data_IF_359262891194
#
_entry.id   IF_359262891194
#
_cell.length_a   1.000
_cell.length_b   1.000
_cell.length_c   1.000
_cell.angle_alpha   90.00
_cell.angle_beta   90.00
_cell.angle_gamma   90.00
#
_symmetry.space_group_name_H-M   'P 1'
#
loop_
_entity.id
_entity.type
_entity.pdbx_description
1 polymer ?
#
# COMPACT_ATOMS: atom_id res chain seq x y z
N UNK A 1 33.30 -44.40 58.69
CA UNK A 1 33.22 -43.42 58.00
C UNK A 1 32.13 -43.55 56.99
N UNK A 2 30.88 -42.87 57.32
CA UNK A 2 29.99 -42.79 56.24
C UNK A 2 29.70 -41.61 55.92
N UNK A 3 29.75 -41.17 54.53
CA UNK A 3 29.43 -39.78 54.00
C UNK A 3 27.61 -39.65 53.94
N UNK A 4 27.11 -38.86 54.82
CA UNK A 4 25.80 -38.17 54.88
C UNK A 4 25.92 -37.41 53.41
N UNK A 5 25.57 -37.75 51.90
CA UNK A 5 24.88 -37.21 51.20
C UNK A 5 23.71 -36.21 51.69
N UNK A 6 23.62 -34.94 52.04
CA UNK A 6 22.58 -34.11 52.23
C UNK A 6 22.06 -33.87 50.58
N UNK A 7 20.97 -34.37 50.22
CA UNK A 7 20.01 -34.15 49.28
C UNK A 7 19.25 -32.30 49.62
N UNK A 8 19.84 -31.46 49.08
CA UNK A 8 19.20 -30.25 48.40
C UNK A 8 18.30 -30.85 47.76
N UNK A 9 17.26 -30.73 48.02
CA UNK A 9 16.02 -30.96 47.30
C UNK A 9 15.72 -29.04 47.30
N UNK A 10 16.49 -29.27 45.64
CA UNK A 10 16.25 -27.71 44.93
C UNK A 10 14.22 -27.47 44.83
N UNK A 11 13.21 -26.85 45.80
CA UNK A 11 12.02 -26.65 45.43
C UNK A 11 12.37 -25.49 44.70
N UNK A 12 12.07 -25.95 43.52
CA UNK A 12 11.57 -24.67 42.07
C UNK A 12 10.53 -24.54 42.47
N UNK A 13 10.49 -23.44 43.06
CA UNK A 13 9.91 -22.68 43.42
C UNK A 13 9.07 -22.23 41.90
N UNK A 14 7.83 -23.05 42.06
CA UNK A 14 7.09 -22.65 40.78
C UNK A 14 6.29 -21.33 40.91
N UNK A 15 7.11 -20.49 40.77
CA UNK A 15 6.25 -18.76 40.57
C UNK A 15 5.98 -18.68 39.04
N UNK A 16 5.63 -19.32 38.39
CA UNK A 16 4.28 -18.64 37.47
C UNK A 16 2.97 -18.74 38.18
N UNK A 17 2.62 -17.78 39.05
CA UNK A 17 1.33 -17.29 39.45
C UNK A 17 1.20 -16.05 38.46
N UNK A 18 0.56 -16.52 36.96
CA UNK A 18 0.31 -15.91 35.89
C UNK A 18 -1.01 -15.32 36.55
N UNK A 19 -1.91 -15.54 37.63
CA UNK A 19 -2.77 -15.06 37.96
C UNK A 19 -2.66 -14.26 38.79
N UNK A 20 -1.39 -13.70 39.31
CA UNK A 20 -1.33 -12.44 40.34
C UNK A 20 -1.45 -11.06 39.82
N UNK A 21 -1.31 -10.89 38.56
CA UNK A 21 -1.73 -9.99 37.76
C UNK A 21 -2.18 -9.87 36.95
N UNK A 22 -3.85 -8.95 36.94
CA UNK A 22 -4.86 -9.19 35.71
C UNK A 22 -4.80 -8.70 34.55
N UNK A 23 -4.92 -8.87 33.27
CA UNK A 23 -4.60 -8.55 32.10
C UNK A 23 -4.75 -6.55 32.30
N UNK A 24 -4.13 -6.16 31.64
CA UNK A 24 -3.97 -4.87 30.94
C UNK A 24 -5.15 -4.19 30.70
N UNK A 25 -6.24 -2.78 30.86
CA UNK A 25 -7.05 -2.49 30.25
C UNK A 25 -6.83 -1.75 28.88
N UNK A 26 -8.08 -1.60 27.83
CA UNK A 26 -7.96 -0.64 27.03
C UNK A 26 -9.75 -0.06 27.35
N UNK A 27 -9.37 1.63 27.39
CA UNK A 27 -10.87 1.98 27.53
C UNK A 27 -10.13 3.35 25.86
N UNK A 28 -11.68 3.35 25.40
CA UNK A 28 -11.92 3.78 24.56
C UNK A 28 -12.42 5.16 24.25
N UNK A 29 -11.72 6.78 24.58
CA UNK A 29 -11.89 8.16 24.36
C UNK A 29 -12.23 8.56 23.48
N UNK A 30 -12.44 8.28 21.98
CA UNK A 30 -12.80 8.67 20.89
C UNK A 30 -12.08 8.32 19.55
N UNK A 31 -12.85 7.83 18.79
CA UNK A 31 -14.15 7.93 18.54
C UNK A 31 -14.96 6.46 19.26
N UNK A 32 -15.79 6.00 19.77
CA UNK A 32 -16.55 4.53 20.08
C UNK A 32 -17.04 3.91 18.85
N UNK A 33 -17.46 4.59 17.73
CA UNK A 33 -18.12 4.05 16.59
C UNK A 33 -17.79 4.65 15.98
N UNK A 34 -18.01 4.68 14.08
CA UNK A 34 -17.07 5.65 13.61
C UNK A 34 -18.96 5.16 12.22
N UNK A 35 -19.45 6.26 12.26
CA UNK A 35 -20.79 6.35 11.32
C UNK A 35 -20.52 6.01 9.94
N UNK A 36 -19.79 6.73 9.62
CA UNK A 36 -18.81 7.07 8.33
C UNK A 36 -17.25 7.42 8.32
N UNK A 37 -16.92 6.74 7.27
CA UNK A 37 -15.33 7.28 6.74
C UNK A 37 -15.15 7.01 5.57
N UNK A 38 -14.25 7.92 4.76
CA UNK A 38 -14.45 8.02 3.37
C UNK A 38 -12.74 7.00 3.53
N UNK A 39 -13.12 5.83 2.12
CA UNK A 39 -11.63 5.34 1.42
C UNK A 39 -10.40 5.98 1.40
N UNK A 40 -9.39 5.69 1.73
CA UNK A 40 -8.15 5.72 2.17
C UNK A 40 -7.69 7.22 3.01
N UNK A 41 -8.81 7.44 3.74
CA UNK A 41 -8.46 8.54 4.68
C UNK A 41 -8.49 7.86 5.90
N UNK A 42 -7.91 8.78 7.05
CA UNK A 42 -6.88 8.61 8.46
C UNK A 42 -8.36 8.88 9.21
N UNK A 43 -8.31 7.78 10.44
CA UNK A 43 -9.13 8.11 11.53
C UNK A 43 -8.23 7.98 12.76
N UNK A 44 -8.66 8.78 13.09
CA UNK A 44 -7.04 8.77 14.84
C UNK A 44 -7.99 8.53 16.27
N UNK A 45 -7.66 7.48 16.40
CA UNK A 45 -7.91 6.37 17.54
C UNK A 45 -7.29 7.10 18.89
N UNK A 46 -8.02 7.93 20.02
CA UNK A 46 -7.92 8.39 21.14
C UNK A 46 -8.42 6.96 22.20
N UNK A 47 -7.44 6.27 22.90
CA UNK A 47 -8.13 5.61 24.50
C UNK A 47 -6.65 5.81 24.89
N UNK A 48 -6.95 5.10 26.24
CA UNK A 48 -6.42 4.74 27.79
C UNK A 48 -5.65 3.51 27.85
N UNK A 49 -4.80 3.26 28.17
CA UNK A 49 -4.44 1.68 28.55
C UNK A 49 -3.70 1.84 30.70
N UNK A 50 -4.05 1.09 30.91
CA UNK A 50 -3.43 0.71 32.30
C UNK A 50 -2.79 -0.75 32.15
N UNK A 51 -2.03 -0.77 33.22
CA UNK A 51 -1.28 -2.15 33.38
C UNK A 51 -0.02 -2.33 34.72
N UNK A 52 -0.55 -2.98 35.77
CA UNK A 52 0.09 -3.08 37.13
C UNK A 52 1.24 -3.11 36.65
N UNK A 53 1.92 -4.11 35.57
CA UNK A 53 2.87 -4.40 35.34
C UNK A 53 4.02 -3.71 34.27
N UNK A 54 3.31 -2.83 33.94
CA UNK A 54 3.46 -1.89 32.78
C UNK A 54 3.43 -2.58 31.63
N UNK A 55 3.13 -1.62 29.89
CA UNK A 55 2.28 -1.77 29.19
C UNK A 55 3.79 -2.16 28.11
N UNK A 56 3.84 -3.17 27.33
CA UNK A 56 4.64 -3.73 26.50
C UNK A 56 4.32 -2.90 25.01
N UNK A 57 2.81 -3.07 24.26
CA UNK A 57 3.41 -2.75 23.15
C UNK A 57 1.44 -2.49 23.36
N UNK A 58 1.49 -1.35 22.27
CA UNK A 58 -0.09 -0.23 22.10
C UNK A 58 0.24 -0.96 20.40
N UNK A 59 -1.08 -1.11 19.79
CA UNK A 59 -1.42 -1.39 17.81
C UNK A 59 -2.62 -1.31 17.65
N UNK A 60 -2.99 -0.65 16.85
CA UNK A 60 -4.37 -1.12 15.76
C UNK A 60 -3.99 -1.57 14.78
N UNK A 61 -4.90 -1.79 14.18
CA UNK A 61 -5.05 -2.98 13.39
C UNK A 61 -6.77 -2.65 12.49
N UNK A 62 -6.99 -2.69 11.13
CA UNK A 62 -8.22 -2.92 10.91
C UNK A 62 -8.81 -4.03 10.97
N UNK A 63 -10.11 -4.34 10.87
CA UNK A 63 -10.87 -5.81 10.87
C UNK A 63 -11.78 -5.87 9.75
N UNK A 64 -11.82 -6.83 9.31
CA UNK A 64 -13.19 -7.51 8.39
C UNK A 64 -14.29 -8.03 8.92
N UNK A 65 -15.44 -8.19 8.73
CA UNK A 65 -16.16 -9.16 9.10
C UNK A 65 -16.38 -10.60 7.96
N UNK A 66 -15.98 -11.39 8.96
CA UNK A 66 -16.38 -13.15 7.84
C UNK A 66 -17.48 -13.08 7.77
N UNK A 67 -18.00 -14.45 7.15
CA UNK A 67 -19.46 -14.83 6.25
C UNK A 67 -20.28 -15.62 7.73
N UNK A 68 -19.50 -15.32 8.63
CA UNK A 68 -20.55 -16.14 10.27
C UNK A 68 -20.53 -14.09 11.03
N UNK A 69 -20.41 -13.21 10.63
CA UNK A 69 -20.57 -11.93 11.31
C UNK A 69 -19.52 -12.00 12.40
N UNK A 70 -18.27 -12.45 12.44
CA UNK A 70 -17.53 -12.14 13.25
C UNK A 70 -16.55 -11.27 13.18
N UNK A 71 -15.32 -11.07 13.79
CA UNK A 71 -14.53 -9.71 13.37
C UNK A 71 -13.02 -10.74 13.08
N UNK A 72 -12.42 -10.93 11.73
CA UNK A 72 -10.84 -11.12 11.56
C UNK A 72 -10.16 -9.81 11.49
N UNK A 73 -8.84 -9.87 11.89
CA UNK A 73 -7.82 -9.08 11.14
C UNK A 73 -7.43 -9.13 9.75
N UNK A 74 -7.76 -8.01 9.30
CA UNK A 74 -7.20 -7.86 7.35
C UNK A 74 -5.72 -7.95 6.97
N UNK A 75 -5.03 -7.74 7.96
CA UNK A 75 -3.35 -7.57 7.52
C UNK A 75 -2.85 -6.97 8.90
N UNK A 76 -2.22 -8.26 9.54
CA UNK A 76 -1.46 -8.46 11.10
C UNK A 76 -0.18 -7.57 10.54
N UNK A 77 0.43 -7.35 9.26
CA UNK A 77 1.32 -6.67 9.13
C UNK A 77 1.54 -5.47 9.15
N UNK A 78 0.27 -4.84 8.62
CA UNK A 78 -0.04 -3.33 8.63
C UNK A 78 -0.35 -2.81 10.28
N UNK A 79 -0.38 -2.92 10.96
CA UNK A 79 -0.42 -2.79 12.26
C UNK A 79 -0.10 -0.99 13.15
N UNK A 80 -0.85 -0.62 13.05
CA UNK A 80 -0.14 1.27 13.76
C UNK A 80 0.04 1.03 15.05
N UNK A 81 1.77 0.72 14.98
CA UNK A 81 1.87 0.35 16.43
C UNK A 81 2.38 1.90 17.52
N UNK A 82 2.34 2.36 19.02
CA UNK A 82 2.36 3.11 19.32
C UNK A 82 4.07 2.64 19.82
N UNK A 83 5.33 3.53 19.72
CA UNK A 83 6.83 3.52 20.23
C UNK A 83 6.48 3.78 21.92
N UNK A 84 6.69 2.90 23.00
CA UNK A 84 6.83 2.49 24.38
C UNK A 84 8.42 2.80 24.67
N UNK A 85 9.13 4.43 24.98
CA UNK A 85 10.31 4.36 25.57
C UNK A 85 10.61 4.01 26.93
N UNK A 86 9.78 3.71 28.10
CA UNK A 86 9.82 3.47 29.20
C UNK A 86 9.04 2.53 29.42
N UNK A 87 9.63 1.53 29.66
CA UNK A 87 8.38 0.20 30.64
C UNK A 87 7.92 0.85 32.27
N UNK A 88 6.88 1.48 32.66
CA UNK A 88 6.95 1.55 34.14
C UNK A 88 5.37 0.56 34.55
N UNK A 89 5.83 0.10 35.80
CA UNK A 89 4.79 -0.90 36.64
C UNK A 89 3.48 0.72 37.26
N UNK A 90 2.64 0.30 37.58
CA UNK A 90 1.24 0.84 37.32
C UNK A 90 1.04 2.20 36.76
N UNK A 91 1.27 1.50 35.13
CA UNK A 91 1.03 2.49 34.45
C UNK A 91 -0.26 3.05 33.59
N UNK A 92 -0.78 4.20 33.44
CA UNK A 92 -1.59 4.72 32.93
C UNK A 92 -1.14 5.40 31.84
N UNK A 93 -1.59 4.84 29.91
CA UNK A 93 -0.88 5.73 28.81
C UNK A 93 -2.36 6.20 28.14
N UNK A 94 -1.95 7.36 28.07
CA UNK A 94 -3.19 7.70 27.34
C UNK A 94 -2.25 7.65 26.09
N UNK A 95 -3.26 7.83 24.83
CA UNK A 95 -2.10 7.22 23.68
C UNK A 95 -3.50 7.71 22.13
N UNK A 96 -2.79 8.28 21.25
CA UNK A 96 -3.41 8.44 19.81
C UNK A 96 -2.91 7.35 18.74
N UNK A 97 -3.82 6.18 17.97
CA UNK A 97 -3.39 5.94 16.72
C UNK A 97 -3.99 6.67 15.57
N UNK A 98 -3.18 6.41 14.45
CA UNK A 98 -3.69 7.21 13.24
C UNK A 98 -3.57 6.11 12.25
N UNK A 99 -5.74 5.41 12.44
CA UNK A 99 -5.24 4.14 11.29
C UNK A 99 -5.93 4.69 10.20
N UNK A 100 -5.02 4.49 9.03
CA UNK A 100 -5.60 4.69 7.85
C UNK A 100 -6.65 3.26 6.82
N UNK A 101 -7.92 3.48 6.36
CA UNK A 101 -8.77 3.09 5.75
C UNK A 101 -8.63 2.68 4.93
N UNK A 102 -8.16 1.78 4.27
CA UNK A 102 -7.30 1.81 3.22
C UNK A 102 -7.90 0.26 2.22
N UNK A 103 -8.89 -0.11 3.11
CA UNK A 103 -9.47 -0.91 1.90
C UNK A 103 -11.34 -1.32 2.46
N UNK A 104 -11.87 -1.66 1.05
CA UNK A 104 -13.16 -1.53 1.00
C UNK A 104 -13.96 -2.77 2.17
N UNK A 105 -13.01 -3.59 2.47
CA UNK A 105 -13.57 -4.32 3.83
C UNK A 105 -13.85 -4.22 5.37
N UNK A 106 -12.89 -3.38 5.13
CA UNK A 106 -13.05 -2.86 6.49
C UNK A 106 -14.27 -2.68 7.45
N UNK A 107 -14.71 -3.42 8.35
CA UNK A 107 -16.01 -3.40 9.01
C UNK A 107 -15.71 -2.65 10.77
N UNK A 108 -14.30 -2.34 11.39
CA UNK A 108 -13.82 -1.84 12.67
C UNK A 108 -12.14 -1.88 12.33
N UNK A 109 -11.85 -1.36 13.45
CA UNK A 109 -11.05 -1.12 13.97
C UNK A 109 -10.85 -1.74 15.55
N UNK A 110 -9.38 -2.62 15.29
CA UNK A 110 -9.50 -3.35 17.13
C UNK A 110 -7.83 -2.70 17.45
N UNK A 111 -8.22 -1.98 18.51
CA UNK A 111 -7.08 -1.56 19.07
C UNK A 111 -6.72 -2.74 20.68
N UNK A 112 -5.16 -3.18 20.36
CA UNK A 112 -4.82 -4.23 21.64
C UNK A 112 -3.54 -3.53 22.31
N UNK A 113 -3.82 -3.42 24.09
CA UNK A 113 -2.61 -3.47 24.24
C UNK A 113 -2.56 -5.09 25.01
N UNK A 114 -0.96 -4.87 24.82
CA UNK A 114 0.02 -6.20 25.68
C UNK A 114 0.84 -5.64 26.70
N UNK A 115 0.77 -6.05 28.20
CA UNK A 115 1.62 -5.94 28.77
C UNK A 115 3.11 -7.02 28.92
N UNK A 116 3.52 -6.61 30.05
CA UNK A 116 5.26 -7.02 29.53
C UNK A 116 5.25 -8.75 30.18
N UNK A 117 3.95 -9.57 30.84
CA UNK A 117 3.81 -11.05 31.02
C UNK A 117 2.97 -11.03 29.80
N UNK A 118 3.33 -10.66 28.70
CA UNK A 118 2.39 -10.97 27.71
C UNK A 118 1.26 -11.07 27.70
N UNK A 119 -0.12 -10.77 28.61
CA UNK A 119 -1.11 -10.76 28.83
C UNK A 119 -1.92 -9.44 27.81
N UNK A 120 -2.89 -9.60 27.21
CA UNK A 120 -3.79 -8.53 26.17
C UNK A 120 -4.93 -8.44 26.48
N UNK A 121 -5.27 -6.86 26.13
CA UNK A 121 -6.45 -6.24 26.22
C UNK A 121 -7.29 -5.88 24.85
N UNK A 122 -8.12 -5.76 24.42
CA UNK A 122 -8.61 -5.53 23.01
C UNK A 122 -9.80 -4.70 23.28
N UNK A 123 -10.18 -3.58 22.40
CA UNK A 123 -11.14 -2.89 22.00
C UNK A 123 -11.51 -3.02 20.74
N UNK A 124 -12.63 -3.35 20.14
CA UNK A 124 -13.35 -2.50 18.73
C UNK A 124 -14.15 -1.64 18.05
N UNK A 125 -14.18 -1.09 17.42
CA UNK A 125 -14.25 0.09 16.66
C UNK A 125 -15.25 -0.05 15.28
N UNK A 126 -16.49 -0.32 15.65
CA UNK A 126 -17.24 -0.86 14.46
C UNK A 126 -16.96 0.55 13.56
N UNK A 127 -16.56 -0.04 12.15
CA UNK A 127 -17.27 0.98 11.20
C UNK A 127 -18.78 0.47 10.21
N UNK A 128 -19.57 1.29 10.33
CA UNK A 128 -20.71 1.09 9.95
C UNK A 128 -20.57 1.40 8.39
N UNK A 129 -20.59 2.30 8.00
CA UNK A 129 -20.05 2.66 6.28
C UNK A 129 -18.55 3.28 5.71
N UNK A 130 -18.28 2.64 4.62
CA UNK A 130 -17.54 3.18 4.37
C UNK A 130 -17.15 4.35 2.74
N UNK A 131 -17.62 5.52 2.46
CA UNK A 131 -17.78 6.31 1.31
C UNK A 131 -16.35 6.30 0.56
N UNK A 132 -16.92 6.86 -0.70
CA UNK A 132 -15.51 7.02 -1.72
C UNK A 132 -15.04 5.67 -2.37
N UNK A 133 -15.59 4.73 -1.86
CA UNK A 133 -15.17 3.49 -2.35
C UNK A 133 -14.67 3.53 -3.80
N UNK A 134 -13.05 3.52 -4.57
CA UNK A 134 -12.62 3.26 -5.75
C UNK A 134 -13.62 1.88 -6.39
N UNK A 135 -14.31 2.73 -7.40
CA UNK A 135 -14.45 1.58 -8.78
C UNK A 135 -13.70 0.57 -8.89
N UNK A 136 -14.41 -0.60 -9.17
CA UNK A 136 -13.25 -1.93 -9.86
C UNK A 136 -13.55 -1.70 -11.49
N UNK A 137 -12.32 -2.12 -11.94
CA UNK A 137 -11.91 -1.61 -13.61
C UNK A 137 -11.16 -3.33 -13.71
N UNK A 138 -12.25 -3.73 -14.36
CA UNK A 138 -11.64 -5.52 -15.43
C UNK A 138 -11.46 -5.26 -16.91
N UNK A 139 -10.26 -5.57 -17.24
CA UNK A 139 -10.19 -5.71 -18.64
C UNK A 139 -9.39 -6.84 -19.13
N UNK A 140 -9.55 -7.38 -20.35
CA UNK A 140 -9.66 -8.37 -21.00
C UNK A 140 -9.35 -7.77 -22.54
N UNK A 141 -8.44 -8.17 -23.42
CA UNK A 141 -7.18 -8.51 -22.48
C UNK A 141 -6.30 -7.42 -21.34
N UNK A 142 -5.81 -7.93 -20.08
CA UNK A 142 -4.94 -7.54 -19.15
C UNK A 142 -3.98 -6.30 -19.03
N UNK A 143 -3.37 -6.72 -20.11
CA UNK A 143 -2.35 -6.40 -20.91
C UNK A 143 -1.99 -6.87 -22.22
N UNK A 144 -1.17 -5.96 -23.38
CA UNK A 144 -0.78 -5.75 -24.85
C UNK A 144 0.70 -6.52 -24.48
N UNK A 145 0.96 -7.40 -25.87
CA UNK A 145 2.15 -7.65 -26.00
C UNK A 145 2.87 -6.44 -27.08
N UNK A 146 4.03 -6.78 -27.73
CA UNK A 146 3.95 -5.46 -29.30
C UNK A 146 2.88 -5.74 -29.72
N UNK A 147 2.34 -4.06 -29.96
CA UNK A 147 1.17 -3.88 -31.30
C UNK A 147 2.51 -3.22 -32.09
N UNK A 148 1.61 -3.12 -33.53
CA UNK A 148 1.49 -2.19 -34.31
C UNK A 148 1.06 -0.74 -34.29
N UNK A 149 2.42 0.13 -34.30
CA UNK A 149 1.87 1.20 -34.48
C UNK A 149 0.60 2.19 -35.48
N UNK A 150 -0.42 2.50 -35.17
CA UNK A 150 -1.87 3.34 -35.70
C UNK A 150 -2.33 2.17 -36.23
N UNK A 151 -2.25 1.31 -35.88
CA UNK A 151 -3.77 0.12 -35.81
C UNK A 151 -4.79 0.27 -34.64
N UNK A 152 -6.12 0.01 -34.57
CA UNK A 152 -7.20 -0.05 -33.69
C UNK A 152 -6.81 -1.52 -33.13
N UNK A 153 -6.93 -1.01 -31.52
CA UNK A 153 -6.60 -2.09 -30.63
C UNK A 153 -7.85 -1.99 -29.90
N UNK A 154 -8.57 -3.23 -29.56
CA UNK A 154 -9.82 -3.21 -28.72
C UNK A 154 -9.52 -3.92 -27.75
N UNK A 155 -10.54 -3.74 -26.55
CA UNK A 155 -10.35 -4.71 -25.01
C UNK A 155 -11.65 -4.48 -24.90
N UNK A 156 -12.03 -5.27 -24.07
CA UNK A 156 -13.58 -5.51 -23.43
C UNK A 156 -12.85 -5.00 -21.97
N UNK A 157 -14.25 -4.15 -21.23
CA UNK A 157 -13.80 -3.86 -20.49
C UNK A 157 -15.43 -3.57 -19.31
N UNK A 158 -14.98 -4.22 -18.08
CA UNK A 158 -16.09 -4.55 -17.23
C UNK A 158 -16.03 -3.48 -15.98
N UNK A 159 -16.35 -2.75 -15.62
CA UNK A 159 -16.40 -1.26 -14.51
C UNK A 159 -17.41 -2.04 -13.50
N UNK A 160 -17.17 -2.47 -11.98
CA UNK A 160 -18.31 -2.21 -11.04
C UNK A 160 -18.07 -0.56 -10.34
N UNK A 161 -19.20 -0.27 -9.69
CA UNK A 161 -19.06 0.74 -8.72
C UNK A 161 -20.40 0.56 -7.54
N UNK A 162 -19.95 0.32 -6.14
CA UNK A 162 -21.15 0.23 -5.16
C UNK A 162 -21.94 1.55 -4.90
N UNK A 163 -21.91 2.50 -5.10
CA UNK A 163 -22.57 3.57 -5.43
C UNK A 163 -23.40 4.41 -6.83
N UNK A 164 -22.31 3.85 -8.03
CA UNK A 164 -22.88 4.23 -9.48
C UNK A 164 -21.83 4.59 -9.99
N UNK A 165 -21.38 4.72 -11.61
CA UNK A 165 -20.96 5.14 -12.62
C UNK A 165 -21.13 6.61 -12.84
N UNK A 166 -20.81 7.30 -12.77
CA UNK A 166 -20.74 9.25 -13.31
C UNK A 166 -20.40 9.58 -14.65
N UNK A 167 -18.69 8.99 -14.49
CA UNK A 167 -17.81 9.09 -15.90
C UNK A 167 -16.62 8.01 -15.65
N UNK A 168 -16.66 7.63 -17.54
CA UNK A 168 -15.32 7.12 -17.69
C UNK A 168 -14.88 8.01 -18.89
N UNK A 169 -13.51 7.54 -18.39
CA UNK A 169 -12.73 8.55 -19.60
C UNK A 169 -11.48 7.43 -19.95
N UNK A 170 -11.08 7.50 -20.83
CA UNK A 170 -9.51 7.10 -20.99
C UNK A 170 -8.76 7.42 -22.28
N UNK A 171 -7.19 7.25 -22.17
CA UNK A 171 -6.07 8.27 -22.29
C UNK A 171 -5.03 6.99 -22.85
N UNK A 172 -4.46 7.65 -24.01
CA UNK A 172 -2.92 7.15 -24.49
C UNK A 172 -1.98 7.42 -23.14
N UNK A 173 -1.15 6.64 -22.45
CA UNK A 173 -0.09 6.89 -21.59
C UNK A 173 1.34 6.68 -21.67
N UNK A 174 2.22 7.46 -20.96
CA UNK A 174 3.46 6.31 -20.54
C UNK A 174 3.83 6.64 -19.36
N UNK A 175 4.12 5.28 -18.33
CA UNK A 175 4.12 5.45 -17.28
C UNK A 175 5.33 6.57 -16.44
N UNK A 176 6.39 6.82 -17.21
CA UNK A 176 7.17 7.73 -17.30
C UNK A 176 7.01 9.36 -17.53
N UNK A 177 6.72 9.60 -18.63
CA UNK A 177 5.56 10.65 -19.44
C UNK A 177 4.40 11.22 -18.50
N UNK A 178 3.62 10.43 -18.12
CA UNK A 178 2.04 10.10 -17.67
C UNK A 178 1.49 10.53 -18.98
N UNK A 179 0.12 11.41 -18.82
CA UNK A 179 -0.75 11.41 -20.15
C UNK A 179 -0.68 12.05 -21.89
N UNK A 180 -0.62 10.99 -22.41
CA UNK A 180 0.46 11.68 -23.96
C UNK A 180 -0.68 12.64 -24.69
N UNK A 181 -2.18 12.15 -24.79
CA UNK A 181 -3.47 13.31 -25.46
C UNK A 181 -4.36 13.46 -24.37
N UNK A 182 -5.08 13.84 -24.93
CA UNK A 182 -6.63 14.33 -24.31
C UNK A 182 -7.18 13.53 -24.09
N UNK A 183 -7.96 12.82 -22.65
CA UNK A 183 -8.70 11.83 -22.46
C UNK A 183 -10.39 11.74 -23.35
N UNK A 184 -10.56 11.08 -24.11
CA UNK A 184 -11.53 10.20 -24.42
C UNK A 184 -12.89 10.08 -23.74
N UNK A 185 -14.48 10.80 -23.38
CA UNK A 185 -15.04 10.14 -22.73
C UNK A 185 -15.97 9.51 -23.42
N UNK A 186 -15.76 8.39 -22.38
CA UNK A 186 -17.16 6.73 -22.69
C UNK A 186 -18.65 7.78 -22.66
N UNK A 187 -19.79 7.55 -23.41
CA UNK A 187 -20.79 8.11 -22.65
C UNK A 187 -21.35 7.10 -21.47
N UNK A 188 -21.63 8.03 -20.50
CA UNK A 188 -22.29 6.86 -19.41
C UNK A 188 -23.70 7.95 -19.31
N UNK A 189 -24.79 6.91 -19.00
CA UNK A 189 -26.21 7.43 -18.70
C UNK A 189 -26.87 5.95 -17.75
N UNK A 190 -27.37 6.90 -16.39
CA UNK A 190 -28.17 6.49 -15.31
C UNK A 190 -27.25 6.35 -14.16
N UNK A 191 -26.34 6.62 -14.02
CA UNK A 191 -25.52 6.37 -13.48
C UNK A 191 -25.48 4.46 -12.33
N UNK A 192 -25.31 3.59 -14.14
CA UNK A 192 -25.29 2.54 -13.42
C UNK A 192 -24.00 1.92 -12.66
N UNK A 193 -24.19 0.76 -11.49
CA UNK A 193 -23.51 0.21 -11.39
C UNK A 193 -22.40 -1.03 -11.43
N UNK A 194 -22.96 -1.29 -12.57
CA UNK A 194 -22.15 -2.02 -13.70
C UNK A 194 -22.31 -1.37 -14.84
N UNK A 195 -21.38 -1.48 -15.63
CA UNK A 195 -21.03 -1.26 -16.93
C UNK A 195 -19.96 -1.77 -18.19
N UNK A 196 -20.46 -2.22 -19.01
CA UNK A 196 -19.66 -3.10 -19.81
C UNK A 196 -19.39 -3.23 -21.70
N UNK A 197 -18.37 -2.55 -21.33
CA UNK A 197 -17.90 -2.35 -23.36
C UNK A 197 -16.62 -2.50 -23.62
N UNK A 198 -16.98 -2.27 -25.03
CA UNK A 198 -15.59 -2.41 -25.69
C UNK A 198 -15.35 -0.93 -26.03
N UNK A 199 -13.85 -1.05 -25.58
CA UNK A 199 -13.04 0.29 -25.89
C UNK A 199 -12.38 -0.30 -27.05
N UNK A 200 -12.08 0.74 -28.07
CA UNK A 200 -11.39 0.97 -29.23
C UNK A 200 -10.68 2.28 -29.05
N UNK A 201 -8.96 2.25 -29.21
CA UNK A 201 -8.12 3.38 -29.33
C UNK A 201 -7.38 3.15 -30.78
N UNK A 202 -6.69 3.56 -31.17
CA UNK A 202 -5.41 3.63 -31.77
C UNK A 202 -4.48 4.33 -31.02
N UNK A 203 -2.99 3.37 -31.01
CA UNK A 203 -1.72 3.72 -30.37
C UNK A 203 -1.17 4.13 -31.69
N UNK A 204 -1.64 5.81 -32.08
CA UNK A 204 -0.37 6.81 -32.85
C UNK A 204 0.97 7.46 -32.22
N UNK A 205 1.18 7.19 -31.03
CA UNK A 205 2.21 8.31 -30.28
C UNK A 205 3.25 7.02 -29.83
N UNK A 206 4.12 7.21 -30.59
CA UNK A 206 5.59 6.33 -30.42
C UNK A 206 6.48 6.06 -28.70
N UNK A 207 5.34 7.24 -27.61
CA UNK A 207 6.13 7.19 -26.88
C UNK A 207 5.16 6.38 -26.05
N UNK A 208 3.93 5.87 -26.39
CA UNK A 208 2.98 5.25 -25.57
C UNK A 208 3.25 3.57 -24.94
N UNK A 209 3.37 3.53 -23.57
CA UNK A 209 3.07 2.18 -22.81
C UNK A 209 2.18 1.94 -22.07
N UNK A 210 1.15 2.82 -22.43
CA UNK A 210 0.09 1.97 -21.45
C UNK A 210 -1.35 2.62 -22.08
N UNK A 211 -2.75 2.31 -21.83
CA UNK A 211 -4.05 2.72 -22.10
C UNK A 211 -4.03 2.66 -20.82
N UNK A 212 -4.65 4.32 -20.00
CA UNK A 212 -5.25 4.64 -18.89
C UNK A 212 -6.65 4.62 -19.33
N UNK A 213 -7.39 3.90 -17.96
CA UNK A 213 -8.81 4.17 -17.56
C UNK A 213 -9.35 5.06 -16.45
N UNK A 214 -10.11 5.87 -16.39
CA UNK A 214 -10.19 6.71 -15.17
C UNK A 214 -11.89 6.28 -15.05
N UNK A 215 -11.91 6.07 -14.04
CA UNK A 215 -13.87 6.07 -13.63
C UNK A 215 -14.07 6.81 -12.63
N UNK A 216 -14.77 7.78 -12.77
CA UNK A 216 -15.60 8.63 -11.32
C UNK A 216 -16.61 8.01 -10.60
N UNK A 217 -16.91 7.85 -9.53
CA UNK A 217 -18.39 7.52 -9.22
C UNK A 217 -19.14 9.26 -8.43
N UNK A 218 -20.32 8.57 -8.50
CA UNK A 218 -21.30 9.67 -8.14
C UNK A 218 -21.12 10.53 -6.72
N UNK A 219 -20.41 9.66 -5.76
CA UNK A 219 -19.50 10.28 -4.36
C UNK A 219 -18.28 10.56 -4.94
N UNK A 220 -17.69 11.18 -5.99
CA UNK A 220 -16.55 11.69 -6.01
C UNK A 220 -15.61 10.69 -6.04
N UNK A 221 -15.48 9.43 -5.70
CA UNK A 221 -14.55 8.33 -5.78
C UNK A 221 -13.92 7.77 -7.36
N UNK A 222 -12.33 8.27 -6.79
CA UNK A 222 -12.05 8.27 -8.56
C UNK A 222 -10.99 6.33 -8.47
N UNK A 223 -10.56 5.94 -9.43
CA UNK A 223 -9.90 5.09 -9.59
C UNK A 223 -9.23 5.20 -11.07
N UNK A 224 -8.09 4.68 -11.23
CA UNK A 224 -7.50 4.38 -12.41
C UNK A 224 -6.59 2.86 -12.63
N UNK A 225 -7.09 2.79 -13.90
CA UNK A 225 -5.99 0.93 -14.60
C UNK A 225 -5.54 1.36 -15.70
N UNK A 226 -4.12 1.35 -15.94
CA UNK A 226 -3.30 1.46 -16.91
C UNK A 226 -3.46 -0.24 -17.51
N UNK A 227 -3.67 -0.67 -18.64
CA UNK A 227 -2.96 -1.37 -19.80
C UNK A 227 -1.56 -1.65 -20.12
N UNK A 228 -0.93 -2.06 -19.61
CA UNK A 228 0.35 -2.18 -20.25
C UNK A 228 0.30 -2.35 -21.77
N UNK A 229 1.19 -1.76 -22.67
CA UNK A 229 1.59 -2.19 -23.32
C UNK A 229 3.43 -2.08 -23.50
N UNK A 230 3.75 -3.15 -24.27
CA UNK A 230 5.33 -4.32 -23.96
C UNK A 230 5.91 -3.41 -24.64
N UNK A 231 5.86 -3.43 -26.01
CA UNK A 231 6.35 -2.26 -27.13
C UNK A 231 5.41 -1.77 -27.82
N UNK A 232 6.25 -1.09 -29.06
CA UNK A 232 5.77 -0.82 -30.47
C UNK A 232 6.41 -1.79 -31.53
N UNK A 233 6.28 -2.04 -32.40
CA UNK A 233 6.61 -2.67 -33.19
C UNK A 233 8.01 -1.53 -34.28
N UNK A 234 9.14 -1.90 -34.68
CA UNK A 234 9.73 -0.56 -35.02
C UNK A 234 10.22 0.56 -34.31
N UNK A 235 9.39 0.86 -33.76
CA UNK A 235 10.02 1.70 -32.64
C UNK A 235 10.34 1.09 -31.53
N UNK A 236 12.09 1.24 -31.54
CA UNK A 236 13.57 1.28 -30.91
C UNK A 236 13.60 1.62 -29.42
N UNK A 237 13.35 0.88 -28.33
CA UNK A 237 12.91 1.59 -26.70
C UNK A 237 14.23 1.71 -26.50
N UNK A 238 15.27 1.85 -27.25
CA UNK A 238 16.80 2.12 -26.95
C UNK A 238 16.71 3.58 -26.78
N UNK A 239 16.73 3.72 -25.56
CA UNK A 239 16.50 5.38 -24.83
C UNK A 239 18.34 5.79 -25.25
N UNK A 240 18.21 6.52 -26.14
CA UNK A 240 19.21 7.43 -26.90
C UNK A 240 19.44 8.40 -25.63
N UNK A 241 20.28 7.54 -24.24
CA UNK A 241 20.96 8.78 -23.51
C UNK A 241 21.81 9.75 -24.36
N UNK A 242 21.06 11.44 -24.67
CA UNK A 242 22.00 12.60 -25.01
C UNK A 242 22.79 12.93 -24.16
N UNK A 243 23.86 12.33 -23.45
CA UNK A 243 24.83 13.42 -22.47
C UNK A 243 25.08 15.21 -23.07
N UNK A 244 24.16 15.99 -22.78
CA UNK A 244 24.99 16.65 -23.29
C UNK A 244 25.42 17.30 -21.63
N UNK A 245 26.63 17.97 -21.90
CA UNK A 245 27.76 18.43 -21.00
C UNK A 245 27.79 17.59 -19.47
N UNK A 246 28.94 16.79 -20.62
CA UNK A 246 29.69 16.31 -18.65
C UNK A 246 31.21 16.78 -18.91
N UNK A 247 31.33 17.52 -17.91
CA UNK A 247 32.60 17.72 -17.45
C UNK A 247 33.47 16.03 -16.83
N UNK A 248 34.04 16.19 -17.85
CA UNK A 248 35.16 14.93 -17.69
C UNK A 248 36.48 15.65 -16.34
N UNK A 249 36.52 14.70 -15.14
CA UNK A 249 37.19 14.98 -14.48
C UNK A 249 38.38 15.01 -15.18
N UNK A 250 39.57 15.77 -14.72
CA UNK A 250 40.91 16.05 -15.45
C UNK A 250 42.08 14.72 -15.35
N UNK A 251 41.59 14.08 -14.37
CA UNK A 251 42.38 12.99 -14.38
C UNK A 251 42.21 11.90 -15.43
N UNK A 252 40.87 11.71 -16.21
CA UNK A 252 40.58 11.06 -17.16
C UNK A 252 41.04 11.44 -18.57
N UNK A 253 41.89 12.41 -18.52
CA UNK A 253 42.29 12.97 -20.09
C UNK A 253 43.61 11.97 -20.49
N UNK A 254 44.00 11.25 -19.65
CA UNK A 254 45.62 10.19 -19.50
C UNK A 254 45.45 8.65 -20.01
N UNK A 255 44.42 8.30 -20.11
CA UNK A 255 43.89 6.75 -19.86
C UNK A 255 44.01 6.52 -20.95
N UNK A 256 43.69 6.82 -21.88
CA UNK A 256 42.56 6.13 -23.71
C UNK A 256 43.98 6.38 -24.59
N UNK A 257 44.00 4.70 -25.00
CA UNK A 257 44.44 4.58 -26.27
C UNK A 257 43.11 4.84 -27.47
N UNK A 258 43.35 6.13 -28.47
CA UNK A 258 42.51 6.08 -29.17
C UNK A 258 41.42 5.32 -30.38
N UNK A 259 41.28 4.19 -29.73
CA UNK A 259 40.76 2.87 -30.82
C UNK A 259 39.89 2.35 -29.55
N UNK A 260 39.80 2.38 -28.46
CA UNK A 260 38.90 1.49 -27.15
C UNK A 260 38.07 2.20 -27.05
N UNK A 261 36.80 1.20 -27.23
CA UNK A 261 35.25 1.47 -27.18
C UNK A 261 34.92 1.77 -25.86
N UNK A 262 34.58 2.36 -24.87
CA UNK A 262 33.92 2.71 -23.61
C UNK A 262 32.60 2.34 -23.84
N UNK A 263 32.46 1.33 -22.29
CA UNK A 263 31.06 0.42 -22.50
C UNK A 263 30.63 1.47 -21.05
N UNK A 264 29.53 2.00 -21.16
CA UNK A 264 28.96 2.60 -19.57
C UNK A 264 27.81 1.60 -19.20
N UNK A 265 28.13 0.92 -18.28
CA UNK A 265 26.79 0.49 -17.93
C UNK A 265 25.93 1.36 -16.92
N UNK A 266 24.75 1.77 -16.61
CA UNK A 266 23.83 2.72 -16.23
C UNK A 266 22.72 1.69 -15.70
N UNK A 267 22.91 1.90 -14.07
CA UNK A 267 22.01 1.16 -13.28
C UNK A 267 21.49 2.10 -12.83
N UNK A 268 19.68 1.69 -13.26
CA UNK A 268 18.92 3.09 -12.79
C UNK A 268 18.41 2.19 -11.53
N UNK A 269 17.94 2.83 -10.07
CA UNK A 269 17.26 2.71 -8.92
C UNK A 269 16.06 3.82 -9.58
N UNK A 270 14.72 3.09 -9.67
CA UNK A 270 13.76 3.49 -9.18
C UNK A 270 13.19 3.30 -7.99
N UNK A 271 13.23 4.80 -7.02
CA UNK A 271 12.69 4.55 -5.91
C UNK A 271 11.25 5.70 -5.79
N UNK A 272 10.38 4.70 -5.58
CA UNK A 272 8.96 5.09 -6.23
C UNK A 272 8.96 7.14 -5.63
N UNK A 273 8.64 8.01 -6.81
CA UNK A 273 8.36 9.43 -6.31
C UNK A 273 9.72 10.26 -6.39
N UNK A 274 10.53 9.46 -6.74
CA UNK A 274 11.90 10.47 -7.34
C UNK A 274 12.95 9.76 -8.40
N UNK A 275 12.94 10.03 -8.97
CA UNK A 275 13.83 9.84 -10.02
C UNK A 275 15.34 10.39 -9.85
N UNK A 276 16.30 9.60 -9.19
CA UNK A 276 17.52 9.63 -8.61
C UNK A 276 17.97 8.51 -9.69
N UNK A 277 18.84 9.15 -10.62
CA UNK A 277 19.68 9.01 -11.92
C UNK A 277 21.00 8.87 -11.18
N UNK A 278 21.73 7.61 -10.49
CA UNK A 278 23.03 7.91 -10.39
C UNK A 278 23.94 7.11 -11.51
N UNK A 279 24.32 7.63 -12.21
CA UNK A 279 25.69 7.54 -13.00
C UNK A 279 26.84 6.93 -12.16
N UNK A 280 27.07 5.40 -12.17
CA UNK A 280 27.99 4.90 -12.07
C UNK A 280 28.86 4.59 -13.21
N UNK A 281 30.52 5.16 -13.56
CA UNK A 281 31.27 4.79 -14.81
C UNK A 281 32.04 4.01 -13.70
N UNK A 282 31.94 2.51 -14.61
CA UNK A 282 32.94 1.31 -13.89
C UNK A 282 33.81 1.15 -15.58
N UNK A 283 35.25 1.47 -15.52
CA UNK A 283 36.49 0.83 -16.40
C UNK A 283 35.92 -0.96 -16.18
N UNK A 284 35.80 -1.21 -17.19
CA UNK A 284 36.23 -2.50 -17.20
C UNK A 284 37.63 -3.27 -17.87
#
# INVERSE_FOLDING_TARGET
WGLLLTNCSDSESDYSDDNAYPPPTVELTSPSEIDVVEYNSTVTVSARSFSAVGIHSIYATLLKMDENGEYEEINATERQRLKIDTLQTDMTLEFDLNVKVNTREAAGILVTSTDVLTKTAQKVIPIKKITKLPSQIFTEPSDFPVLVPDEEVSLSVVIRSAVGIKSVKHTLCNKVLGDLKEYTTIPVSGNPLEMEFILKTVVDNKDTNGIKIVVEDIEGGREEKIINIEGLEGVDNNVALVFNDIEMAPEWEHSTEPDQPYIFSIEGIMVQGVQKHVLSLKEI
#
